data_IF_626284932591
#
_entry.id   IF_626284932591
#
_cell.length_a   1.000
_cell.length_b   1.000
_cell.length_c   1.000
_cell.angle_alpha   90.00
_cell.angle_beta   90.00
_cell.angle_gamma   90.00
#
_symmetry.space_group_name_H-M   'P 1'
#
loop_
_entity.id
_entity.type
_entity.pdbx_description
1 polymer ?
#
# COMPACT_ATOMS: atom_id res chain seq x y z
N UNK A 1 -17.16 5.53 -30.54
CA UNK A 1 -16.90 5.16 -30.13
C UNK A 1 -17.39 6.18 -28.58
N UNK A 2 -17.53 6.89 -28.67
CA UNK A 2 -18.10 7.98 -27.71
C UNK A 2 -19.63 7.39 -27.29
N UNK A 3 -20.58 6.79 -28.72
CA UNK A 3 -21.62 6.29 -28.99
C UNK A 3 -21.56 4.62 -28.38
N UNK A 4 -20.57 4.45 -28.12
CA UNK A 4 -20.59 2.45 -27.84
C UNK A 4 -20.29 2.54 -26.51
N UNK A 5 -20.40 3.27 -25.33
CA UNK A 5 -20.39 3.55 -24.33
C UNK A 5 -21.55 2.72 -23.29
N UNK A 6 -21.21 1.50 -22.34
CA UNK A 6 -22.26 0.91 -21.83
C UNK A 6 -22.73 2.23 -20.66
N UNK A 7 -21.95 3.39 -20.11
CA UNK A 7 -22.50 4.07 -19.27
C UNK A 7 -21.77 5.63 -19.54
N UNK A 8 -23.04 7.05 -19.44
CA UNK A 8 -22.92 8.14 -19.32
C UNK A 8 -23.15 8.55 -18.24
N UNK A 9 -22.33 9.58 -17.85
CA UNK A 9 -22.96 10.79 -16.92
C UNK A 9 -22.37 11.97 -16.52
N UNK A 10 -22.40 12.78 -15.38
CA UNK A 10 -21.47 13.89 -15.73
C UNK A 10 -20.38 13.84 -14.35
N UNK A 11 -19.60 14.31 -14.29
CA UNK A 11 -18.61 14.34 -13.74
C UNK A 11 -19.18 15.54 -12.35
N UNK A 12 -18.60 15.20 -11.32
CA UNK A 12 -18.64 16.16 -9.91
C UNK A 12 -18.04 17.73 -10.48
N UNK A 13 -19.19 18.44 -10.02
CA UNK A 13 -18.72 19.78 -10.35
C UNK A 13 -17.67 20.42 -8.82
N UNK A 14 -18.52 20.28 -7.91
CA UNK A 14 -17.79 20.49 -6.50
C UNK A 14 -17.71 19.23 -5.52
N UNK A 15 -16.67 19.55 -4.49
CA UNK A 15 -16.15 18.56 -3.30
C UNK A 15 -14.63 18.87 -3.14
N UNK A 16 -14.85 18.26 -1.41
CA UNK A 16 -13.31 18.66 -1.05
C UNK A 16 -12.43 17.92 -1.35
N UNK A 17 -12.74 16.82 -1.80
CA UNK A 17 -11.54 16.27 -2.86
C UNK A 17 -10.85 16.72 -4.22
N UNK A 18 -11.28 18.03 -4.54
CA UNK A 18 -10.97 18.94 -5.75
C UNK A 18 -9.45 19.79 -5.04
N UNK A 19 -9.24 19.85 -3.55
CA UNK A 19 -8.39 20.40 -3.12
C UNK A 19 -7.28 19.33 -2.58
N UNK A 20 -6.79 18.30 -2.67
CA UNK A 20 -6.20 17.53 -2.62
C UNK A 20 -5.01 17.67 -2.14
N UNK A 21 -4.34 18.90 -2.63
CA UNK A 21 -2.88 19.97 -2.70
C UNK A 21 -3.15 20.68 -1.44
N UNK A 22 -4.17 20.96 -0.93
CA UNK A 22 -4.45 21.70 0.23
C UNK A 22 -4.61 21.11 1.84
N UNK A 23 -4.54 19.93 1.45
CA UNK A 23 -3.84 18.73 2.69
C UNK A 23 -2.45 18.87 3.42
N UNK A 24 -3.14 19.06 4.62
CA UNK A 24 -1.91 19.04 5.11
C UNK A 24 -1.98 18.29 6.84
N UNK A 25 -0.93 18.14 7.41
CA UNK A 25 -0.81 17.20 8.79
C UNK A 25 -1.72 17.67 9.67
N UNK A 26 -2.26 18.77 9.38
CA UNK A 26 -3.96 18.42 10.29
C UNK A 26 -4.72 18.25 9.46
N UNK A 27 -5.29 17.45 8.84
CA UNK A 27 -6.08 16.68 8.51
C UNK A 27 -5.91 15.39 8.23
N UNK A 28 -4.28 14.72 8.62
CA UNK A 28 -3.97 13.60 8.86
C UNK A 28 -5.35 12.63 10.22
N UNK A 29 -5.82 11.28 9.96
CA UNK A 29 -6.43 10.91 10.55
C UNK A 29 -7.99 11.10 10.00
N UNK A 30 -8.09 11.99 9.51
CA UNK A 30 -9.74 12.90 9.10
C UNK A 30 -10.25 12.08 8.06
N UNK A 31 -11.44 11.75 7.33
CA UNK A 31 -12.08 11.67 6.69
C UNK A 31 -12.47 12.55 5.90
N UNK A 32 -12.10 12.71 4.38
CA UNK A 32 -12.93 13.23 3.36
C UNK A 32 -13.98 12.70 3.02
N UNK A 33 -15.07 13.59 2.52
CA UNK A 33 -16.12 13.10 1.57
C UNK A 33 -15.38 13.09 0.12
N UNK A 34 -15.62 11.44 -0.02
CA UNK A 34 -15.75 11.19 -1.85
C UNK A 34 -16.85 10.64 -2.37
N UNK A 35 -18.21 10.77 -1.63
CA UNK A 35 -18.89 9.78 -2.39
C UNK A 35 -19.16 10.22 -3.59
N UNK A 36 -19.04 11.46 -4.36
CA UNK A 36 -19.40 11.39 -5.65
C UNK A 36 -17.77 10.97 -6.45
N UNK A 37 -16.92 11.05 -6.34
CA UNK A 37 -15.76 9.71 -6.45
C UNK A 37 -16.26 8.47 -6.67
N UNK A 38 -17.22 7.94 -5.51
CA UNK A 38 -17.43 6.60 -4.74
C UNK A 38 -18.82 6.45 -5.56
N UNK A 39 -19.78 6.86 -6.27
CA UNK A 39 -20.66 6.94 -6.82
C UNK A 39 -20.51 6.50 -8.51
N UNK A 40 -19.26 6.65 -9.03
CA UNK A 40 -19.10 6.32 -10.44
C UNK A 40 -17.71 5.94 -10.72
N UNK A 41 -16.81 5.12 -9.75
CA UNK A 41 -15.12 4.15 -10.01
C UNK A 41 -16.48 3.13 -8.45
N UNK A 42 -16.95 3.07 -8.24
CA UNK A 42 -17.63 1.92 -6.88
C UNK A 42 -16.56 0.80 -6.34
N UNK A 43 -15.62 1.65 -5.90
CA UNK A 43 -14.03 1.08 -5.17
C UNK A 43 -13.43 1.80 -3.99
N UNK A 44 -13.77 2.64 -3.88
CA UNK A 44 -13.47 4.26 -3.32
C UNK A 44 -14.16 4.06 -1.96
N UNK A 45 -15.31 3.76 -1.91
CA UNK A 45 -16.58 4.10 -1.29
C UNK A 45 -17.06 5.78 -0.91
N UNK A 46 -17.17 6.20 0.17
CA UNK A 46 -18.09 7.48 0.31
C UNK A 46 -17.26 8.49 1.36
N UNK A 47 -16.27 7.60 1.93
CA UNK A 47 -15.25 8.62 2.49
C UNK A 47 -13.72 8.16 2.18
N UNK A 48 -12.59 9.25 2.53
CA UNK A 48 -10.84 8.87 2.11
C UNK A 48 -10.38 9.55 3.62
N UNK A 49 -9.68 8.62 4.23
CA UNK A 49 -9.19 8.70 4.80
C UNK A 49 -7.69 9.27 4.76
N UNK A 50 -7.15 10.41 5.42
CA UNK A 50 -6.39 11.24 5.22
C UNK A 50 -4.89 10.62 5.80
N UNK A 51 -3.86 10.19 5.26
CA UNK A 51 -2.62 9.30 5.97
C UNK A 51 -1.59 10.47 5.81
N UNK A 52 -0.47 10.47 6.67
CA UNK A 52 0.56 11.14 6.15
C UNK A 52 1.63 10.85 4.93
N UNK A 53 1.10 9.49 4.89
CA UNK A 53 1.64 8.72 3.68
C UNK A 53 1.21 9.48 2.51
N UNK A 54 -0.07 9.94 2.15
CA UNK A 54 -0.97 10.13 0.93
C UNK A 54 -0.18 11.91 0.56
N UNK A 55 -0.25 12.66 1.92
CA UNK A 55 0.24 13.60 1.33
C UNK A 55 2.06 13.98 1.18
N UNK A 56 2.50 13.48 1.08
CA UNK A 56 3.87 12.53 0.84
C UNK A 56 4.13 12.08 -0.49
N UNK A 57 3.33 11.44 -0.92
CA UNK A 57 2.38 10.71 -2.07
C UNK A 57 2.10 11.95 -3.13
N UNK A 58 1.02 12.93 -2.81
CA UNK A 58 0.62 13.77 -3.55
C UNK A 58 1.93 14.85 -3.61
N UNK A 59 2.72 15.40 -2.18
CA UNK A 59 3.85 16.37 -2.96
C UNK A 59 5.24 15.91 -3.74
N UNK A 60 5.02 14.27 -3.88
CA UNK A 60 5.90 14.02 -4.92
C UNK A 60 5.22 14.07 -6.52
N UNK A 61 3.51 13.67 -6.43
CA UNK A 61 3.45 13.96 -7.61
C UNK A 61 3.08 15.64 -7.90
N UNK A 62 3.02 16.52 -6.96
CA UNK A 62 3.04 17.91 -7.23
C UNK A 62 4.53 18.41 -8.04
N UNK A 63 5.55 17.97 -7.47
CA UNK A 63 7.04 18.47 -7.72
C UNK A 63 7.09 18.05 -8.94
N UNK A 64 6.66 17.17 -9.29
CA UNK A 64 6.97 16.73 -10.69
C UNK A 64 6.01 16.58 -12.05
N UNK A 65 4.36 17.44 -12.17
CA UNK A 65 3.72 18.16 -12.44
C UNK A 65 3.45 19.66 -12.31
N UNK A 66 3.74 20.38 -11.69
CA UNK A 66 3.56 21.42 -11.09
C UNK A 66 3.29 22.62 -12.16
N UNK A 67 4.84 21.75 -12.86
CA UNK A 67 5.00 23.17 -14.23
C UNK A 67 3.86 22.97 -15.41
N UNK A 68 3.56 21.61 -15.55
CA UNK A 68 2.26 21.25 -16.33
C UNK A 68 1.16 21.95 -16.07
N UNK A 69 0.81 21.79 -14.98
CA UNK A 69 -0.46 22.88 -14.44
C UNK A 69 -0.23 24.15 -14.15
N UNK A 70 0.92 24.64 -14.15
CA UNK A 70 1.17 25.98 -14.16
C UNK A 70 1.22 26.95 -15.33
N UNK A 71 1.97 26.45 -16.35
CA UNK A 71 2.47 26.59 -17.65
C UNK A 71 1.83 25.99 -19.24
N UNK A 72 1.31 24.92 -18.62
CA UNK A 72 0.46 23.99 -19.80
C UNK A 72 2.05 23.54 -20.29
N UNK A 73 2.94 23.25 -20.14
CA UNK A 73 4.40 22.85 -20.72
C UNK A 73 4.09 21.37 -20.26
N UNK A 74 4.36 19.93 -21.19
CA UNK A 74 4.21 18.55 -20.83
C UNK A 74 5.50 17.94 -20.19
N UNK A 75 5.32 17.53 -19.04
CA UNK A 75 5.71 16.45 -18.52
C UNK A 75 5.91 14.84 -19.24
N UNK A 76 7.58 15.30 -19.67
CA UNK A 76 7.69 13.76 -20.48
C UNK A 76 7.83 12.55 -19.40
N UNK A 77 7.29 13.17 -18.22
CA UNK A 77 7.49 11.42 -17.16
C UNK A 77 6.07 10.70 -16.99
N UNK A 78 6.66 9.57 -16.77
CA UNK A 78 5.39 8.93 -16.04
C UNK A 78 5.94 8.16 -14.86
N UNK A 79 4.68 8.47 -13.62
CA UNK A 79 4.23 8.43 -12.32
C UNK A 79 3.70 6.95 -11.88
N UNK A 80 4.74 6.38 -11.34
CA UNK A 80 4.28 5.00 -10.95
C UNK A 80 3.79 4.56 -9.59
N UNK A 81 2.74 4.71 -9.13
CA UNK A 81 2.47 4.15 -7.72
C UNK A 81 2.97 2.58 -7.27
N UNK A 82 3.62 2.37 -6.39
CA UNK A 82 3.80 0.84 -6.22
C UNK A 82 3.49 0.86 -5.00
N UNK A 83 3.56 -0.17 -4.60
CA UNK A 83 3.05 -1.10 -2.90
C UNK A 83 2.31 -2.07 -3.23
N UNK A 84 1.87 -2.76 -1.64
CA UNK A 84 1.72 -4.19 -1.57
C UNK A 84 0.00 -4.02 -1.71
N UNK A 85 -0.75 -5.22 -1.89
CA UNK A 85 -2.23 -5.19 -2.41
C UNK A 85 -3.11 -4.45 -1.24
N UNK A 86 -3.87 -3.53 -1.27
CA UNK A 86 -4.80 -3.15 -0.56
C UNK A 86 -4.48 -1.64 0.31
N UNK A 87 -3.09 -1.26 -0.14
CA UNK A 87 -2.43 -0.06 0.68
C UNK A 87 -2.83 1.00 0.50
N UNK A 88 -3.86 1.42 -0.89
CA UNK A 88 -5.18 2.45 -1.07
C UNK A 88 -4.27 3.37 -2.71
N UNK A 89 -3.39 2.43 -3.28
CA UNK A 89 -3.07 3.40 -4.42
C UNK A 89 -4.19 3.63 -5.84
N UNK A 90 -4.96 3.00 -5.97
CA UNK A 90 -6.21 3.01 -6.89
C UNK A 90 -7.15 4.14 -6.19
N UNK A 91 -7.35 4.34 -5.04
CA UNK A 91 -7.84 5.88 -4.32
C UNK A 91 -7.19 6.35 -4.48
N UNK A 92 -6.05 6.52 -4.28
CA UNK A 92 -5.34 7.88 -4.59
C UNK A 92 -5.05 8.38 -6.08
N UNK A 93 -5.15 7.24 -6.86
CA UNK A 93 -4.97 7.93 -8.46
C UNK A 93 -6.51 7.98 -8.77
N UNK A 94 -7.62 7.51 -7.97
CA UNK A 94 -9.07 7.84 -7.99
C UNK A 94 -8.85 9.29 -8.28
N UNK A 95 -8.48 9.75 -6.84
CA UNK A 95 -8.30 11.44 -6.73
C UNK A 95 -7.59 12.05 -7.54
N UNK A 96 -6.93 12.08 -8.09
CA UNK A 96 -5.67 12.13 -8.73
C UNK A 96 -6.37 12.55 -10.06
N UNK A 97 -7.03 11.35 -10.79
CA UNK A 97 -7.98 11.65 -12.40
C UNK A 97 -9.24 12.45 -12.29
N UNK A 98 -9.67 12.67 -10.86
CA UNK A 98 -10.92 12.95 -11.07
C UNK A 98 -10.54 15.00 -10.63
N UNK A 99 -9.04 15.32 -9.76
CA UNK A 99 -8.51 16.42 -9.55
C UNK A 99 -7.98 17.17 -10.95
N UNK A 100 -7.51 16.02 -11.93
CA UNK A 100 -7.06 16.57 -13.38
C UNK A 100 -7.92 16.72 -14.08
N UNK A 101 -8.95 15.73 -14.42
CA UNK A 101 -10.39 16.16 -15.24
C UNK A 101 -11.33 17.55 -14.53
N UNK A 102 -11.51 17.85 -13.48
CA UNK A 102 -12.46 18.18 -12.86
C UNK A 102 -11.64 20.23 -12.76
N UNK A 103 -10.66 20.35 -12.49
CA UNK A 103 -9.92 21.17 -11.62
C UNK A 103 -8.45 21.92 -13.16
N UNK A 104 -7.90 20.60 -13.46
CA UNK A 104 -7.06 21.23 -14.59
C UNK A 104 -8.01 20.87 -16.28
N UNK A 105 -8.83 20.37 -15.58
CA UNK A 105 -9.62 20.19 -17.45
C UNK A 105 -9.04 19.89 -18.23
N UNK A 106 -8.34 18.64 -18.08
CA UNK A 106 -7.44 17.75 -19.26
C UNK A 106 -8.45 16.32 -18.81
N UNK A 107 -8.50 16.10 -20.28
CA UNK A 107 -8.64 14.27 -20.53
C UNK A 107 -8.13 13.22 -19.77
N UNK A 108 -8.73 12.48 -19.30
CA UNK A 108 -8.39 11.51 -18.34
C UNK A 108 -8.81 9.97 -19.16
N UNK A 109 -8.03 9.39 -20.27
CA UNK A 109 -8.28 8.22 -19.86
C UNK A 109 -7.58 7.15 -19.18
N UNK A 110 -9.01 5.93 -18.67
CA UNK A 110 -8.06 5.37 -17.39
C UNK A 110 -8.71 3.74 -18.10
N UNK A 111 -7.65 3.25 -17.87
CA UNK A 111 -8.17 1.15 -17.60
C UNK A 111 -8.26 1.20 -16.41
N UNK A 112 -8.40 0.65 -15.96
CA UNK A 112 -8.87 -0.41 -14.33
C UNK A 112 -9.18 -2.18 -14.59
N UNK A 113 -8.34 -2.53 -14.35
CA UNK A 113 -8.29 -4.35 -13.84
C UNK A 113 -8.31 -4.63 -12.39
N UNK A 114 -9.51 -4.95 -12.61
CA UNK A 114 -9.73 -5.86 -10.86
C UNK A 114 -9.85 -7.09 -10.80
N UNK A 115 -8.21 -7.46 -10.38
CA UNK A 115 -8.15 -9.38 -10.41
C UNK A 115 -8.61 -9.66 -8.87
N UNK A 116 -10.04 -9.14 -8.41
CA UNK A 116 -10.34 -10.02 -7.04
C UNK A 116 -11.91 -10.33 -7.30
N UNK A 117 -12.33 -11.41 -6.82
CA UNK A 117 -13.20 -11.75 -6.59
C UNK A 117 -14.09 -11.98 -8.44
N UNK A 118 -15.58 -12.33 -8.05
CA UNK A 118 -16.68 -12.86 -8.85
C UNK A 118 -17.07 -11.98 -9.85
N UNK A 119 -16.82 -10.64 -9.62
CA UNK A 119 -17.15 -9.73 -10.28
C UNK A 119 -16.11 -8.83 -10.58
N UNK A 120 -15.06 -9.83 -11.00
CA UNK A 120 -13.59 -9.16 -11.15
C UNK A 120 -14.00 -8.77 -12.82
N UNK A 121 -13.50 -7.49 -13.12
CA UNK A 121 -13.30 -7.25 -14.65
C UNK A 121 -12.14 -6.07 -15.40
N UNK A 122 -12.12 -5.76 -16.47
CA UNK A 122 -11.92 -4.55 -16.81
C UNK A 122 -12.05 -3.85 -17.41
N UNK A 123 -11.95 -2.50 -17.15
CA UNK A 123 -13.18 -1.50 -17.65
C UNK A 123 -12.02 -0.33 -17.61
N UNK A 124 -12.56 0.51 -19.12
CA UNK A 124 -12.13 1.48 -19.62
C UNK A 124 -12.94 2.83 -19.32
N UNK A 125 -12.26 4.04 -18.73
CA UNK A 125 -13.25 4.78 -18.92
C UNK A 125 -12.45 6.28 -19.26
N UNK A 126 -13.34 7.08 -20.38
CA UNK A 126 -13.02 8.41 -20.39
C UNK A 126 -13.99 9.32 -19.71
N UNK A 127 -12.83 10.29 -19.15
CA UNK A 127 -13.34 11.88 -18.69
C UNK A 127 -13.08 12.85 -19.29
N UNK A 128 -13.85 13.63 -19.98
CA UNK A 128 -13.72 14.43 -20.89
C UNK A 128 -15.02 15.53 -21.21
N UNK A 129 -14.67 16.42 -21.03
CA UNK A 129 -15.96 17.81 -21.42
C UNK A 129 -16.78 17.65 -20.31
N UNK A 130 -16.33 17.54 -19.36
CA UNK A 130 -17.23 17.59 -17.69
C UNK A 130 -18.14 16.18 -17.62
N UNK A 131 -18.41 15.51 -18.99
CA UNK A 131 -18.70 14.16 -18.54
C UNK A 131 -17.78 12.43 -18.20
N UNK A 132 -18.48 11.63 -17.22
CA UNK A 132 -17.74 10.29 -17.74
C UNK A 132 -18.53 9.12 -19.15
N UNK A 133 -17.60 8.88 -19.49
CA UNK A 133 -18.03 7.71 -20.21
C UNK A 133 -17.56 5.95 -19.58
N UNK A 134 -17.72 5.01 -20.12
CA UNK A 134 -17.78 3.85 -19.27
C UNK A 134 -17.72 2.75 -20.67
N UNK A 135 -16.87 1.51 -20.35
CA UNK A 135 -16.94 0.31 -21.30
C UNK A 135 -16.42 -0.86 -20.32
N UNK A 136 -16.94 -2.17 -20.53
CA UNK A 136 -16.60 -3.01 -20.12
C UNK A 136 -15.41 -3.26 -20.98
N UNK A 137 -13.82 -3.74 -20.93
CA UNK A 137 -12.96 -3.58 -21.70
C UNK A 137 -11.76 -4.80 -21.16
N UNK A 138 -11.99 -6.10 -20.90
CA UNK A 138 -11.55 -7.18 -20.86
C UNK A 138 -10.48 -7.08 -21.20
N UNK A 139 -9.94 -7.50 -22.85
CA UNK A 139 -8.45 -6.63 -23.04
C UNK A 139 -7.72 -5.60 -23.42
N UNK A 140 -8.54 -4.81 -23.25
CA UNK A 140 -8.16 -3.04 -23.22
C UNK A 140 -8.01 -2.50 -24.25
N UNK A 141 -8.97 -2.94 -25.48
CA UNK A 141 -8.64 -2.55 -26.78
C UNK A 141 -9.47 -0.99 -26.84
N UNK A 142 -10.46 -1.25 -26.16
CA UNK A 142 -11.20 0.33 -26.37
C UNK A 142 -9.77 1.14 -25.50
N UNK A 143 -9.45 0.68 -24.81
CA UNK A 143 -8.79 1.90 -23.91
C UNK A 143 -7.64 2.48 -25.01
N UNK A 144 -7.22 1.07 -25.75
CA UNK A 144 -5.97 1.34 -27.14
C UNK A 144 -6.61 2.17 -27.98
N UNK A 145 -7.73 2.01 -28.20
CA UNK A 145 -8.71 2.89 -29.62
C UNK A 145 -8.50 4.10 -29.34
N UNK A 146 -8.91 4.44 -28.17
CA UNK A 146 -9.30 5.94 -27.63
C UNK A 146 -7.60 6.65 -27.57
N UNK A 147 -6.73 5.77 -26.91
CA UNK A 147 -5.32 6.52 -27.32
C UNK A 147 -5.13 6.27 -28.06
N UNK A 148 -5.15 5.97 -28.98
CA UNK A 148 -4.55 5.98 -30.74
C UNK A 148 -5.02 7.21 -30.83
N UNK A 149 -6.35 6.97 -31.30
CA UNK A 149 -7.38 8.43 -31.21
C UNK A 149 -7.18 9.78 -30.95
N UNK A 150 -6.65 9.72 -29.48
CA UNK A 150 -6.54 11.07 -28.97
C UNK A 150 -4.73 11.53 -29.13
N UNK A 151 -3.84 10.50 -29.19
CA UNK A 151 -2.51 10.69 -29.85
C UNK A 151 -2.69 11.22 -31.07
N UNK A 152 -3.30 10.75 -32.02
CA UNK A 152 -3.12 11.14 -33.15
C UNK A 152 -3.89 12.42 -34.01
N UNK A 153 -4.33 12.83 -32.86
CA UNK A 153 -5.64 14.17 -33.32
C UNK A 153 -4.56 15.13 -32.54
N UNK A 154 -4.00 14.86 -31.60
CA UNK A 154 -3.67 15.99 -31.02
C UNK A 154 -1.91 16.79 -30.95
N UNK A 155 -1.39 17.38 -31.74
CA UNK A 155 -0.74 18.13 -32.08
C UNK A 155 -0.97 19.53 -31.10
N UNK A 156 0.22 19.29 -30.30
CA UNK A 156 0.47 20.16 -29.32
C UNK A 156 -0.83 20.67 -28.67
N UNK A 157 -0.88 20.92 -26.78
CA UNK A 157 -1.21 21.48 -25.63
C UNK A 157 -2.23 20.66 -24.93
N UNK A 158 -3.47 19.54 -25.56
CA UNK A 158 -3.96 18.96 -25.19
C UNK A 158 -3.98 17.58 -24.78
N UNK A 159 -2.98 17.21 -24.60
CA UNK A 159 -2.54 15.35 -24.07
C UNK A 159 -3.42 14.94 -23.13
N UNK A 160 -3.38 13.67 -23.70
CA UNK A 160 -4.82 13.22 -22.50
C UNK A 160 -3.98 12.74 -21.30
N UNK A 161 -4.30 12.79 -20.08
CA UNK A 161 -3.67 12.11 -19.03
C UNK A 161 -4.11 10.57 -19.29
N UNK A 162 -3.27 9.69 -19.63
CA UNK A 162 -3.72 8.25 -19.46
C UNK A 162 -3.21 7.38 -18.52
N UNK A 163 -4.44 6.54 -18.20
CA UNK A 163 -3.90 6.27 -16.81
C UNK A 163 -4.18 4.36 -16.64
N UNK A 164 -3.33 3.72 -16.19
CA UNK A 164 -3.54 1.98 -15.96
C UNK A 164 -3.40 1.88 -14.19
N UNK A 165 -4.54 0.98 -13.74
CA UNK A 165 -4.70 0.61 -12.24
C UNK A 165 -5.11 -0.60 -12.52
N UNK A 166 -3.73 -1.20 -11.56
CA UNK A 166 -4.17 -3.10 -11.45
C UNK A 166 -3.57 -3.78 -12.18
N UNK A 167 -3.06 -2.80 -13.61
CA UNK A 167 -2.05 -3.94 -14.33
C UNK A 167 -0.51 -4.24 -13.52
N UNK A 168 0.12 -5.40 -14.05
CA UNK A 168 1.28 -5.68 -13.32
C UNK A 168 2.12 -5.51 -14.35
N UNK A 169 3.77 -5.59 -14.43
CA UNK A 169 4.96 -5.51 -15.37
C UNK A 169 4.66 -6.52 -16.40
N UNK A 170 4.03 -8.20 -16.33
CA UNK A 170 3.75 -9.03 -17.37
C UNK A 170 2.70 -8.40 -18.37
N UNK A 171 1.24 -7.39 -17.55
CA UNK A 171 0.39 -7.67 -17.96
C UNK A 171 0.63 -5.94 -19.68
N UNK A 172 1.44 -5.14 -18.85
CA UNK A 172 2.00 -3.90 -19.59
C UNK A 172 2.57 -4.56 -20.64
N UNK A 173 4.05 -5.31 -20.16
CA UNK A 173 5.11 -5.94 -21.35
C UNK A 173 3.93 -6.88 -22.56
N UNK A 174 3.40 -7.60 -21.97
CA UNK A 174 2.32 -8.34 -22.89
C UNK A 174 1.52 -7.57 -24.12
N UNK A 175 0.96 -6.35 -23.63
CA UNK A 175 0.31 -5.06 -24.04
C UNK A 175 1.79 -4.39 -24.85
N UNK A 176 2.36 -4.35 -24.89
CA UNK A 176 3.64 -3.06 -25.11
C UNK A 176 2.88 -1.61 -24.73
N UNK A 177 2.94 -1.47 -23.90
CA UNK A 177 2.03 -0.84 -23.37
C UNK A 177 3.08 0.84 -22.27
N UNK A 178 4.29 0.40 -22.61
CA UNK A 178 5.16 0.98 -21.51
C UNK A 178 5.45 2.06 -21.79
N UNK A 179 4.76 3.26 -22.86
CA UNK A 179 4.69 4.48 -23.42
C UNK A 179 3.49 4.33 -23.17
N UNK A 180 2.37 4.20 -23.20
CA UNK A 180 1.17 4.65 -23.57
C UNK A 180 0.33 4.38 -22.07
N UNK A 181 0.88 5.55 -20.95
CA UNK A 181 -0.17 6.03 -19.81
C UNK A 181 1.29 7.18 -19.30
N UNK A 182 0.70 8.15 -18.59
CA UNK A 182 1.11 8.91 -17.82
C UNK A 182 1.11 8.78 -16.34
N UNK A 183 0.34 7.81 -15.88
CA UNK A 183 0.07 7.75 -14.95
C UNK A 183 -0.49 6.08 -14.55
N UNK A 184 0.43 4.98 -13.40
CA UNK A 184 0.10 3.48 -13.26
C UNK A 184 0.28 3.57 -11.87
N UNK A 185 -0.74 2.37 -11.17
CA UNK A 185 -1.05 2.07 -10.00
C UNK A 185 -0.77 0.26 -10.30
N UNK A 186 0.33 0.19 -9.41
CA UNK A 186 1.08 -1.44 -9.53
C UNK A 186 0.65 -1.74 -8.05
N UNK A 187 0.30 -2.87 -8.16
CA UNK A 187 0.90 -3.82 -6.89
C UNK A 187 2.29 -4.65 -7.08
N UNK A 188 2.55 -4.50 -8.04
CA UNK A 188 3.55 -5.42 -8.57
C UNK A 188 5.00 -5.15 -8.53
N UNK A 189 6.23 -5.57 -8.98
CA UNK A 189 7.63 -4.40 -9.43
C UNK A 189 7.59 -4.26 -10.51
N UNK A 190 8.10 -2.63 -10.78
CA UNK A 190 8.58 -1.77 -11.62
C UNK A 190 9.50 -1.21 -11.86
N UNK A 191 10.14 -0.57 -12.70
CA UNK A 191 9.69 -0.33 -14.25
C UNK A 191 10.67 -1.94 -14.45
N UNK A 192 10.46 -2.27 -15.97
CA UNK A 192 11.24 -3.26 -16.49
C UNK A 192 13.00 -3.26 -16.26
N UNK A 193 13.74 -4.14 -16.82
CA UNK A 193 15.20 -4.06 -16.75
C UNK A 193 15.53 -3.96 -17.61
N UNK A 194 14.63 -3.50 -19.00
CA UNK A 194 14.99 -3.00 -20.19
C UNK A 194 14.86 -1.42 -20.95
N UNK A 195 13.99 -0.78 -20.16
CA UNK A 195 13.59 0.63 -20.14
C UNK A 195 14.65 1.82 -19.15
N UNK A 196 14.90 2.62 -19.69
CA UNK A 196 15.98 3.81 -19.37
C UNK A 196 15.12 4.49 -17.93
N UNK A 197 15.49 4.35 -16.62
CA UNK A 197 15.03 4.65 -15.63
C UNK A 197 14.31 6.11 -15.24
N UNK A 198 15.01 6.98 -16.28
CA UNK A 198 15.34 8.67 -16.50
C UNK A 198 13.78 8.84 -17.03
N UNK A 199 12.78 7.84 -17.38
CA UNK A 199 11.69 8.29 -17.85
C UNK A 199 10.66 7.98 -17.14
N UNK A 200 10.69 7.13 -16.26
CA UNK A 200 9.48 7.07 -14.85
C UNK A 200 10.38 8.09 -13.79
N UNK A 201 8.95 8.06 -12.66
CA UNK A 201 9.25 8.19 -11.44
C UNK A 201 8.46 7.17 -10.60
N UNK A 202 8.83 6.22 -9.70
CA UNK A 202 8.38 5.31 -8.81
C UNK A 202 8.03 5.78 -7.81
N UNK A 203 7.19 5.90 -7.05
CA UNK A 203 6.38 6.44 -6.04
C UNK A 203 5.96 5.07 -5.21
N UNK A 204 6.44 4.89 -4.17
CA UNK A 204 5.85 3.97 -2.78
C UNK A 204 4.81 4.57 -2.33
N UNK A 205 3.54 3.62 -2.08
CA UNK A 205 1.96 3.95 -1.13
C UNK A 205 2.53 2.57 -0.08
N UNK A 206 3.23 3.07 0.78
CA UNK A 206 3.88 1.98 1.96
C UNK A 206 2.47 1.26 2.94
N UNK A 207 2.26 0.74 3.16
CA UNK A 207 1.09 -0.45 4.36
C UNK A 207 1.07 1.11 5.45
N UNK A 208 -0.30 0.10 5.63
CA UNK A 208 -0.78 1.48 6.97
C UNK A 208 -0.13 1.50 8.26
N UNK A 209 0.56 2.09 8.55
CA UNK A 209 0.43 2.19 10.11
C UNK A 209 -0.83 1.52 11.28
N UNK A 210 0.14 0.16 11.98
CA UNK A 210 -1.40 -0.29 12.68
C UNK A 210 -2.25 0.88 13.39
N UNK A 211 -1.96 1.89 14.71
CA UNK A 211 -2.35 3.19 14.76
C UNK A 211 -3.64 3.70 13.92
N UNK A 212 -3.02 3.91 12.31
CA UNK A 212 -4.11 4.55 11.64
C UNK A 212 -5.27 3.36 10.95
N UNK A 213 -4.92 2.06 10.99
CA UNK A 213 -5.90 0.79 10.88
C UNK A 213 -6.54 0.57 12.24
N UNK A 214 -6.13 0.77 13.89
CA UNK A 214 -6.78 0.89 14.79
C UNK A 214 -8.20 2.05 14.85
N UNK A 215 -7.40 3.42 14.86
CA UNK A 215 -8.39 4.63 14.46
C UNK A 215 -9.18 4.40 13.59
N UNK A 216 -8.51 4.15 12.20
CA UNK A 216 -10.30 3.88 11.02
C UNK A 216 -11.05 3.14 11.82
N UNK A 217 -10.75 1.52 12.45
CA UNK A 217 -11.87 0.75 13.02
C UNK A 217 -12.39 1.32 13.79
N UNK A 218 -11.71 1.60 15.06
CA UNK A 218 -12.29 1.96 16.52
C UNK A 218 -13.31 3.14 15.46
N UNK A 219 -13.13 4.20 15.03
CA UNK A 219 -13.56 5.41 15.32
C UNK A 219 -14.59 5.72 13.66
N UNK A 220 -14.47 5.12 12.95
CA UNK A 220 -14.96 4.95 11.93
C UNK A 220 -15.44 4.53 11.02
N UNK A 221 -15.18 2.79 11.61
CA UNK A 221 -16.43 1.39 11.66
C UNK A 221 -16.77 1.24 12.47
N UNK A 222 -16.72 1.32 14.17
CA UNK A 222 -17.35 1.45 15.09
C UNK A 222 -17.10 -0.74 15.76
N UNK A 223 -15.57 -0.87 15.11
CA UNK A 223 -15.69 -2.06 15.78
C UNK A 223 -15.45 -2.07 16.74
N UNK A 224 -15.19 -3.31 17.89
CA UNK A 224 -15.21 -3.51 19.17
C UNK A 224 -13.63 -3.56 19.20
N UNK A 225 -12.75 -3.71 19.48
CA UNK A 225 -11.41 -3.66 20.20
C UNK A 225 -10.93 -5.29 19.85
N UNK A 226 -11.34 -6.23 20.31
CA UNK A 226 -10.87 -7.43 20.33
C UNK A 226 -11.75 -8.04 18.79
N UNK A 227 -12.27 -7.53 18.25
CA UNK A 227 -12.23 -7.31 15.98
C UNK A 227 -11.37 -6.65 15.58
N UNK A 228 -11.34 -5.55 16.05
CA UNK A 228 -10.02 -4.90 15.41
C UNK A 228 -8.30 -5.51 15.55
N UNK A 229 -8.16 -6.08 16.60
CA UNK A 229 -7.21 -7.14 16.90
C UNK A 229 -6.70 -8.35 16.04
N UNK A 230 -8.37 -9.04 15.76
CA UNK A 230 -8.54 -10.49 14.96
C UNK A 230 -8.28 -9.82 13.50
N UNK A 231 -8.93 -8.76 13.13
CA UNK A 231 -8.18 -8.08 11.76
C UNK A 231 -6.79 -8.23 11.54
N UNK A 232 -6.25 -7.19 12.50
CA UNK A 232 -5.02 -6.92 12.74
C UNK A 232 -3.96 -8.33 12.38
N UNK A 233 -4.66 -9.26 13.13
CA UNK A 233 -3.33 -10.17 12.90
C UNK A 233 -3.12 -10.52 11.66
N UNK A 234 -4.58 -10.38 10.63
CA UNK A 234 -4.28 -11.26 9.24
C UNK A 234 -4.14 -10.04 8.16
N UNK A 235 -4.27 -9.15 8.69
CA UNK A 235 -4.80 -8.06 7.36
C UNK A 235 -3.21 -7.07 7.27
N UNK A 236 -2.56 -7.18 8.12
CA UNK A 236 -1.51 -6.36 8.65
C UNK A 236 -1.93 -4.90 8.46
N UNK A 237 -0.92 -4.37 7.83
CA UNK A 237 -0.90 -3.05 7.47
C UNK A 237 -1.34 -2.66 5.92
N UNK A 238 -2.70 -3.92 5.55
CA UNK A 238 -3.19 -4.08 4.37
C UNK A 238 -4.62 -3.33 4.42
N UNK A 239 -5.42 -2.25 4.64
CA UNK A 239 -6.38 -1.87 4.62
C UNK A 239 -7.37 -2.88 3.55
N UNK A 240 -7.45 -3.39 2.54
CA UNK A 240 -7.90 -3.87 1.80
C UNK A 240 -8.25 -5.35 2.51
N UNK A 241 -7.81 -5.87 3.50
CA UNK A 241 -7.67 -7.49 3.75
C UNK A 241 -8.40 -6.39 5.40
N UNK A 242 -7.85 -5.55 5.65
CA UNK A 242 -8.49 -5.33 7.01
C UNK A 242 -9.87 -5.28 7.03
N UNK A 243 -10.73 -4.42 5.77
CA UNK A 243 -12.08 -4.69 5.43
C UNK A 243 -12.59 -5.80 4.97
N UNK A 244 -11.99 -6.92 4.95
CA UNK A 244 -12.27 -8.07 4.35
C UNK A 244 -12.73 -9.27 5.17
N UNK A 245 -14.18 -9.73 5.48
CA UNK A 245 -14.30 -10.57 6.70
C UNK A 245 -13.59 -12.03 6.23
N UNK A 246 -13.50 -12.24 5.15
CA UNK A 246 -12.75 -13.46 4.71
C UNK A 246 -11.22 -13.45 4.27
N UNK A 247 -10.38 -12.63 4.96
CA UNK A 247 -8.96 -11.80 4.78
C UNK A 247 -8.17 -13.49 4.98
N UNK A 248 -8.47 -13.76 5.57
CA UNK A 248 -7.27 -15.10 5.80
C UNK A 248 -7.73 -15.98 5.08
N UNK A 249 -8.80 -16.57 4.00
CA UNK A 249 -8.99 -17.25 2.96
C UNK A 249 -7.86 -16.61 1.89
N UNK A 250 -7.09 -15.40 1.46
CA UNK A 250 -6.31 -14.59 0.70
C UNK A 250 -5.52 -14.54 1.07
N UNK A 251 -5.09 -15.11 2.41
CA UNK A 251 -3.48 -14.89 2.81
C UNK A 251 -3.05 -16.82 3.35
N UNK A 252 -3.79 -17.33 3.51
CA UNK A 252 -3.64 -19.00 3.48
C UNK A 252 -2.98 -19.51 2.22
N UNK A 253 -3.13 -19.20 1.03
CA UNK A 253 -3.02 -19.48 -0.02
C UNK A 253 -1.33 -19.01 -0.93
N UNK A 254 -0.71 -17.80 0.17
CA UNK A 254 -0.16 -16.73 -0.17
C UNK A 254 0.86 -17.60 0.68
N UNK A 255 0.80 -18.16 2.05
CA UNK A 255 1.32 -18.81 3.53
C UNK A 255 1.64 -20.31 2.55
N UNK A 256 1.37 -20.76 2.28
CA UNK A 256 1.22 -22.21 1.80
C UNK A 256 2.55 -22.05 0.64
N UNK A 257 3.00 -20.83 -0.71
CA UNK A 257 4.00 -20.93 -1.01
C UNK A 257 5.23 -20.99 -0.34
N UNK A 258 5.01 -20.32 0.69
CA UNK A 258 6.55 -20.25 1.13
C UNK A 258 7.29 -22.01 1.99
N UNK A 259 7.74 -22.59 1.15
CA UNK A 259 7.56 -23.88 1.78
C UNK A 259 9.37 -23.94 2.50
N UNK A 260 10.14 -23.02 2.46
CA UNK A 260 11.62 -23.43 2.90
C UNK A 260 12.38 -22.25 3.00
N UNK A 261 13.26 -22.06 4.18
CA UNK A 261 13.30 -20.79 4.86
C UNK A 261 13.87 -19.45 3.16
N UNK A 262 14.14 -19.97 2.15
CA UNK A 262 14.87 -19.06 1.03
C UNK A 262 13.78 -18.26 0.45
N UNK A 263 12.95 -19.04 0.43
CA UNK A 263 11.31 -18.07 -0.22
C UNK A 263 10.85 -17.60 1.28
N UNK A 264 11.22 -17.28 2.42
CA UNK A 264 10.57 -16.48 3.47
C UNK A 264 11.89 -15.23 3.42
N UNK A 265 13.04 -15.89 2.95
CA UNK A 265 14.09 -14.35 3.02
C UNK A 265 14.16 -13.43 2.03
N UNK A 266 13.42 -13.72 0.94
CA UNK A 266 12.91 -12.93 0.05
C UNK A 266 12.18 -12.21 0.38
N UNK A 267 11.24 -12.00 1.20
CA UNK A 267 9.93 -11.31 2.09
C UNK A 267 10.99 -9.80 2.62
N UNK A 268 12.16 -9.71 2.59
CA UNK A 268 12.60 -8.96 3.68
C UNK A 268 13.83 -8.19 2.77
N UNK A 269 13.85 -8.37 1.59
CA UNK A 269 14.86 -7.60 0.45
C UNK A 269 13.86 -6.74 0.22
N UNK A 270 15.25 -5.85 0.35
CA UNK A 270 14.66 -4.19 -0.53
C UNK A 270 14.40 -4.41 -2.59
N UNK A 271 15.21 -5.58 -2.98
CA UNK A 271 15.14 -5.51 -4.01
C UNK A 271 14.22 -6.02 -4.90
N UNK A 272 13.59 -5.78 -6.30
CA UNK A 272 13.05 -6.53 -7.30
C UNK A 272 13.08 -8.13 -7.27
N UNK A 273 11.97 -8.66 -7.20
CA UNK A 273 12.13 -10.05 -6.97
C UNK A 273 11.40 -10.73 -8.44
N UNK A 274 12.46 -11.45 -9.04
CA UNK A 274 11.77 -11.53 -10.37
C UNK A 274 10.77 -13.43 -9.78
N UNK A 275 9.36 -13.08 -11.01
CA UNK A 275 8.48 -14.39 -11.19
C UNK A 275 7.96 -14.56 -10.16
N UNK A 276 7.95 -15.99 -9.83
CA UNK A 276 6.55 -16.96 -9.18
C UNK A 276 7.27 -16.22 -7.53
N UNK A 277 8.51 -15.90 -7.36
CA UNK A 277 8.86 -15.53 -5.79
C UNK A 277 7.84 -14.20 -5.67
N UNK A 278 7.27 -13.63 -5.90
CA UNK A 278 6.36 -12.31 -5.82
C UNK A 278 5.22 -12.88 -5.12
N UNK A 279 5.54 -12.61 -3.68
CA UNK A 279 4.30 -12.88 -2.66
C UNK A 279 3.89 -11.36 -1.99
N UNK A 280 3.45 -10.82 -2.84
CA UNK A 280 2.99 -9.10 -2.53
C UNK A 280 1.73 -9.17 -1.56
N UNK A 281 1.17 -10.35 -1.50
CA UNK A 281 -0.11 -10.64 -0.19
C UNK A 281 0.60 -10.80 0.94
N UNK A 282 1.47 -11.05 1.64
CA UNK A 282 2.45 -11.40 3.03
C UNK A 282 3.25 -10.05 2.70
N UNK A 283 3.92 -10.14 1.43
CA UNK A 283 5.14 -9.27 1.74
C UNK A 283 4.60 -7.43 1.77
N UNK A 284 5.23 -6.79 2.77
CA UNK A 284 4.77 -5.73 2.77
C UNK A 284 6.10 -4.86 2.21
N UNK A 285 5.94 -3.28 1.73
CA UNK A 285 7.25 -2.10 1.58
C UNK A 285 6.56 -0.79 2.06
N UNK A 286 7.80 -0.33 3.08
CA UNK A 286 7.65 0.42 3.98
C UNK A 286 8.91 1.63 3.33
N UNK A 287 9.23 3.05 3.77
CA UNK A 287 10.04 4.09 4.28
C UNK A 287 10.76 3.81 5.50
N UNK A 288 11.92 4.48 5.64
CA UNK A 288 12.87 4.88 6.48
C UNK A 288 11.75 5.80 6.92
N UNK A 289 11.53 7.08 6.39
CA UNK A 289 11.00 8.32 7.21
C UNK A 289 9.80 8.71 6.54
N UNK A 290 8.75 7.90 7.38
CA UNK A 290 6.99 8.09 6.81
C UNK A 290 6.76 10.02 6.21
N UNK A 291 7.94 10.97 7.15
CA UNK A 291 7.61 12.14 7.19
C UNK A 291 8.48 12.84 5.60
N UNK A 292 9.15 12.11 5.39
CA UNK A 292 10.35 12.25 4.31
C UNK A 292 9.79 12.46 2.77
N UNK A 293 9.35 13.23 2.25
CA UNK A 293 8.44 12.59 0.95
C UNK A 293 9.49 12.20 0.16
N UNK A 294 10.92 12.56 0.35
CA UNK A 294 11.47 12.12 -0.89
C UNK A 294 11.78 10.82 -0.72
N UNK A 295 11.73 10.08 0.52
CA UNK A 295 12.21 8.08 0.71
C UNK A 295 11.09 7.80 0.10
N UNK A 296 10.08 8.21 -0.82
CA UNK A 296 8.67 7.80 -1.28
C UNK A 296 9.41 7.33 -2.65
N UNK A 297 10.48 8.11 -3.15
CA UNK A 297 10.57 7.95 -4.88
C UNK A 297 12.09 7.52 -4.79
N UNK A 298 12.70 7.83 -3.38
CA UNK A 298 14.22 7.18 -3.71
C UNK A 298 13.94 5.28 -3.18
N UNK A 299 13.92 4.12 -4.15
CA UNK A 299 14.34 3.54 -3.54
C UNK A 299 15.55 2.47 -2.84
N UNK A 300 16.43 3.54 -2.67
CA UNK A 300 17.41 3.14 -1.46
C UNK A 300 17.00 3.06 -0.20
N UNK A 301 15.74 3.98 0.07
CA UNK A 301 15.26 4.58 1.19
C UNK A 301 13.89 3.53 1.72
N UNK A 302 13.52 2.57 0.79
CA UNK A 302 12.55 1.56 0.62
C UNK A 302 12.81 0.45 1.59
N UNK A 303 12.33 -0.44 2.13
CA UNK A 303 12.34 -1.83 2.70
C UNK A 303 11.28 -2.48 2.81
N UNK A 304 11.85 -3.46 2.93
CA UNK A 304 10.85 -5.24 2.61
C UNK A 304 10.68 -5.72 3.85
N UNK A 305 9.17 -6.04 4.37
CA UNK A 305 9.02 -6.83 6.00
C UNK A 305 7.63 -7.19 6.02
N UNK A 306 7.49 -7.97 7.05
CA UNK A 306 6.31 -8.66 6.99
C UNK A 306 5.36 -8.41 8.40
N UNK A 307 4.64 -8.15 8.33
CA UNK A 307 3.88 -7.46 9.47
C UNK A 307 2.52 -8.28 9.67
N UNK A 308 2.34 -8.99 9.24
CA UNK A 308 0.78 -10.05 9.54
C UNK A 308 1.83 -11.02 10.92
N UNK A 309 0.79 -11.03 11.95
CA UNK A 309 1.73 -11.64 12.73
C UNK A 309 1.21 -13.37 12.73
N UNK A 310 -0.23 -13.32 11.70
CA UNK A 310 -0.56 -14.94 11.37
C UNK A 310 1.02 -15.16 10.43
N UNK A 311 1.39 -14.61 9.82
CA UNK A 311 2.69 -15.05 8.71
C UNK A 311 4.32 -15.61 9.36
N UNK A 312 3.89 -14.17 10.54
CA UNK A 312 5.10 -14.40 11.34
C UNK A 312 5.36 -15.76 12.31
N UNK A 313 4.00 -15.75 12.51
CA UNK A 313 3.59 -17.12 13.17
C UNK A 313 4.26 -18.62 12.65
N UNK A 314 3.47 -18.63 11.09
CA UNK A 314 3.77 -19.52 10.35
C UNK A 314 5.80 -19.54 10.48
N UNK A 315 6.06 -18.35 10.35
CA UNK A 315 7.64 -18.18 9.84
C UNK A 315 8.44 -18.92 11.02
N UNK A 316 8.12 -18.71 12.72
CA UNK A 316 8.36 -18.50 13.20
C UNK A 316 9.35 -20.11 13.68
N UNK A 317 8.32 -21.13 13.23
CA UNK A 317 8.48 -22.66 13.15
C UNK A 317 9.32 -23.12 11.90
N UNK A 318 9.55 -22.19 11.03
CA UNK A 318 10.22 -22.30 9.33
C UNK A 318 11.90 -21.71 9.20
N UNK A 319 11.51 -20.88 10.40
CA UNK A 319 13.04 -19.02 10.30
C UNK A 319 13.71 -19.66 11.47
N UNK A 320 15.11 -18.96 11.15
CA UNK A 320 16.14 -19.53 12.53
C UNK A 320 15.78 -18.19 13.26
N UNK A 321 16.54 -17.93 14.25
CA UNK A 321 16.00 -16.07 14.88
C UNK A 321 16.56 -15.43 14.48
N UNK A 322 18.14 -15.51 13.33
CA UNK A 322 18.37 -14.41 12.85
C UNK A 322 17.81 -13.61 12.05
N UNK A 323 16.97 -14.32 11.44
CA UNK A 323 15.74 -13.88 10.52
C UNK A 323 14.92 -12.55 10.80
N UNK A 324 14.55 -13.12 12.43
CA UNK A 324 13.96 -11.78 13.46
C UNK A 324 14.86 -10.65 14.07
N UNK A 325 16.13 -11.36 14.09
CA UNK A 325 16.94 -10.02 14.31
C UNK A 325 17.01 -8.97 13.42
N UNK A 326 17.29 -9.71 12.03
CA UNK A 326 16.77 -8.58 10.91
C UNK A 326 15.99 -7.86 10.43
N UNK A 327 14.39 -8.33 11.01
CA UNK A 327 13.45 -7.82 10.93
C UNK A 327 13.44 -6.69 12.03
N UNK A 328 13.66 -7.02 13.24
CA UNK A 328 13.82 -6.39 14.31
C UNK A 328 14.84 -5.14 13.86
N UNK A 329 15.45 -5.11 13.18
CA UNK A 329 16.61 -3.75 12.86
C UNK A 329 15.37 -2.95 11.98
N UNK A 330 15.25 -3.98 10.87
CA UNK A 330 14.09 -2.92 9.99
C UNK A 330 13.37 -1.98 10.72
N UNK A 331 12.48 -2.93 11.96
CA UNK A 331 11.38 -2.15 12.76
C UNK A 331 11.65 -1.32 13.46
N UNK A 332 12.96 -1.25 14.10
CA UNK A 332 13.81 -0.15 14.76
C UNK A 332 14.55 1.06 13.78
N UNK A 333 14.15 0.75 12.61
CA UNK A 333 15.23 1.42 11.91
C UNK A 333 13.77 2.19 11.06
N UNK A 334 12.50 2.22 10.82
CA UNK A 334 11.51 2.85 10.63
C UNK A 334 10.30 3.24 11.64
N UNK A 335 10.95 3.09 12.92
CA UNK A 335 10.43 3.44 14.18
C UNK A 335 9.00 3.05 14.34
N UNK A 336 8.67 1.35 14.38
CA UNK A 336 7.37 0.76 14.12
C UNK A 336 7.44 0.19 15.30
N UNK A 337 7.30 0.56 16.45
CA UNK A 337 6.83 -0.11 17.47
C UNK A 337 6.27 -1.59 17.78
N UNK A 338 4.98 -1.37 16.79
CA UNK A 338 4.32 -2.94 17.10
C UNK A 338 5.16 -3.60 15.99
N UNK A 339 5.67 -3.05 15.00
CA UNK A 339 6.49 -4.32 14.21
C UNK A 339 7.74 -5.31 14.82
N UNK A 340 8.17 -4.45 15.85
CA UNK A 340 9.70 -4.42 16.54
C UNK A 340 8.43 -5.16 17.82
N UNK A 341 7.16 -5.46 18.32
CA UNK A 341 6.60 -6.24 19.17
C UNK A 341 6.34 -7.60 18.94
N UNK A 342 5.78 -7.72 17.15
CA UNK A 342 5.24 -8.85 16.60
C UNK A 342 6.55 -9.36 16.14
N UNK A 343 7.71 -8.84 15.96
CA UNK A 343 8.90 -9.67 15.64
C UNK A 343 9.81 -10.32 16.76
N UNK A 344 9.40 -9.65 18.22
CA UNK A 344 9.78 -10.09 19.35
C UNK A 344 9.12 -11.40 19.53
N UNK A 345 8.07 -11.49 19.74
CA UNK A 345 7.41 -12.20 19.92
C UNK A 345 7.73 -13.72 19.01
N UNK A 346 7.69 -13.30 17.44
CA UNK A 346 8.06 -14.77 16.42
C UNK A 346 9.92 -15.22 16.70
N UNK A 347 10.34 -13.95 17.25
CA UNK A 347 11.47 -14.46 17.67
C UNK A 347 11.92 -15.21 18.51
N UNK A 348 11.17 -15.14 19.38
CA UNK A 348 11.11 -15.75 20.97
C UNK A 348 10.40 -17.46 20.73
N UNK A 349 9.18 -17.32 19.76
CA UNK A 349 9.34 -18.48 19.38
C UNK A 349 9.99 -19.46 18.34
N UNK A 350 10.51 -18.55 17.31
CA UNK A 350 11.65 -19.22 16.79
C UNK A 350 12.69 -19.76 17.67
N UNK A 351 13.26 -19.11 19.14
CA UNK A 351 14.46 -19.40 19.55
C UNK A 351 13.58 -20.87 20.32
N UNK A 352 12.22 -20.76 20.86
CA UNK A 352 11.62 -22.53 21.06
C UNK A 352 12.11 -23.31 20.57
N UNK A 353 11.21 -23.00 19.19
CA UNK A 353 11.44 -23.86 18.15
C UNK A 353 12.29 -24.85 17.70
N UNK A 354 13.63 -23.93 17.90
CA UNK A 354 14.67 -24.25 17.52
C UNK A 354 15.87 -24.36 18.73
N UNK A 355 15.38 -24.83 19.95
CA UNK A 355 15.89 -25.51 21.16
C UNK A 355 17.01 -24.78 21.98
N UNK A 356 17.18 -23.46 21.30
CA UNK A 356 18.16 -22.50 21.78
C UNK A 356 18.45 -22.12 22.77
N UNK A 357 19.36 -21.64 23.72
CA UNK A 357 19.39 -21.38 25.18
C UNK A 357 18.88 -20.00 24.94
N UNK A 358 17.87 -19.73 25.82
CA UNK A 358 17.45 -18.21 26.24
C UNK A 358 17.29 -17.88 27.64
N UNK A 359 17.86 -16.68 27.89
CA UNK A 359 17.85 -16.10 29.31
C UNK A 359 16.37 -15.15 29.57
N UNK A 360 15.73 -15.20 30.11
CA UNK A 360 14.23 -14.20 30.05
C UNK A 360 14.79 -13.56 31.69
N UNK A 361 15.26 -12.33 31.36
CA UNK A 361 15.32 -11.65 32.71
C UNK A 361 13.83 -11.24 33.00
N UNK A 362 12.79 -11.48 33.83
CA UNK A 362 11.43 -10.87 34.91
C UNK A 362 11.77 -9.69 35.19
N UNK A 363 10.47 -9.37 35.60
CA UNK A 363 10.48 -7.90 36.70
C UNK A 363 9.18 -8.07 36.69
N UNK A 364 8.59 -7.95 38.50
CA UNK A 364 7.54 -7.37 38.75
C UNK A 364 6.88 -6.45 38.80
N UNK A 365 6.19 -5.93 37.81
CA UNK A 365 5.54 -5.00 37.37
C UNK A 365 4.56 -4.65 38.65
N UNK A 366 4.35 -3.63 39.78
CA UNK A 366 3.30 -3.39 40.60
C UNK A 366 2.66 -2.29 39.68
N UNK A 367 0.84 -2.40 39.76
CA UNK A 367 0.10 -1.63 39.21
C UNK A 367 -0.46 -1.02 40.28
N UNK A 368 0.02 -0.43 41.30
CA UNK A 368 -0.84 -0.33 42.41
C UNK A 368 -0.85 1.14 42.58
N UNK A 369 0.27 2.36 41.84
CA UNK A 369 0.30 3.75 41.69
C UNK A 369 -0.13 4.37 40.53
N UNK A 370 -1.43 4.25 39.99
CA UNK A 370 -0.95 4.95 38.51
C UNK A 370 -1.52 6.57 38.84
N UNK A 371 -1.34 7.21 39.99
CA UNK A 371 -2.10 8.79 39.97
C UNK A 371 -0.93 9.55 39.96
N UNK A 372 0.66 9.53 39.81
CA UNK A 372 1.66 10.93 40.21
C UNK A 372 3.05 10.23 39.04
N UNK A 373 2.94 10.70 37.87
CA UNK A 373 3.63 11.02 37.24
C UNK A 373 4.30 9.76 36.55
N UNK A 374 4.95 10.23 35.03
CA UNK A 374 5.90 8.65 34.61
C UNK A 374 7.16 8.77 34.72
N UNK A 375 6.98 8.03 36.04
CA UNK A 375 8.65 7.38 36.16
C UNK A 375 8.55 5.72 36.53
N UNK A 376 8.05 5.07 35.31
CA UNK A 376 8.13 3.27 34.89
C UNK A 376 9.59 2.81 35.93
N UNK A 377 10.75 3.70 36.06
CA UNK A 377 11.99 3.43 36.72
C UNK A 377 11.33 3.26 37.97
N UNK A 378 10.37 3.73 38.71
CA UNK A 378 10.42 3.65 40.43
C UNK A 378 9.57 2.78 40.46
N UNK A 379 8.65 2.01 39.63
CA UNK A 379 7.51 1.31 39.70
C UNK A 379 8.55 -0.14 39.54
N UNK A 380 9.32 -0.36 39.25
CA UNK A 380 10.42 -1.66 39.23
C UNK A 380 10.29 -1.94 40.10
N UNK A 381 9.95 -3.42 40.93
CA UNK A 381 10.27 -3.34 42.16
C UNK A 381 11.16 -4.15 41.77
N UNK A 382 12.07 -4.77 43.34
CA UNK A 382 13.12 -5.33 43.50
C UNK A 382 13.63 -7.08 43.15
N UNK A 383 11.93 -7.85 42.71
CA UNK A 383 11.78 -9.13 42.36
C UNK A 383 11.99 -9.14 40.77
N UNK A 384 13.73 -9.24 40.64
CA UNK A 384 14.35 -9.72 39.22
C UNK A 384 14.93 -10.40 39.16
N UNK A 385 14.49 -11.41 38.65
CA UNK A 385 14.84 -13.10 38.20
C UNK A 385 15.64 -13.38 36.90
N UNK A 386 16.25 -14.22 37.03
CA UNK A 386 16.56 -14.40 35.32
C UNK A 386 15.51 -15.93 35.30
N UNK A 387 15.52 -16.54 34.15
CA UNK A 387 14.89 -18.21 33.25
C UNK A 387 15.97 -18.32 32.47
N UNK A 388 17.46 -19.29 32.99
CA UNK A 388 17.68 -19.66 31.65
C UNK A 388 16.82 -21.05 31.35
N UNK A 389 16.81 -21.42 30.40
CA UNK A 389 16.30 -22.19 29.48
C UNK A 389 17.53 -22.60 28.55
N UNK A 390 18.27 -23.65 29.55
CA UNK A 390 19.50 -24.43 28.24
C UNK A 390 18.90 -25.28 27.67
N UNK A 391 19.39 -25.44 26.60
CA UNK A 391 19.27 -27.06 25.19
C UNK A 391 18.04 -27.91 25.90
N UNK A 392 16.81 -27.61 25.46
CA UNK A 392 15.94 -28.84 26.32
C UNK A 392 16.42 -30.77 25.80
N UNK A 393 16.84 -30.59 26.22
CA UNK A 393 17.34 -32.52 26.96
C UNK A 393 15.79 -33.29 27.36
N UNK A 394 15.33 -34.19 26.69
CA UNK A 394 14.38 -34.83 27.03
C UNK A 394 14.63 -35.15 27.66
N UNK A 395 14.14 -35.39 29.56
CA UNK A 395 14.09 -36.50 30.18
C UNK A 395 13.26 -37.73 29.45
N UNK A 396 13.75 -39.03 29.31
CA UNK A 396 13.48 -39.56 27.95
C UNK A 396 12.18 -40.37 28.47
#
# INVERSE_FOLDING_TARGET
>A
MLKQCEVVGELPKKGKFLKIFEWTDVDCGKLKNVKAIGDIVHFIGSQFYVRKEVLCVLENFRKIYQSEFDSGEMVYKQFVLMGSPGTGKSCILALLCFFIAIKVKRPVLWLRQDKRGKVGGTTTRLFYQGKYYEWKDPEGTMYRSIYDALNNTVSDTNASWCVLDGLDKRDIKDRKWFDKFTLLATSGQFPPNSVPVHFFRLCLVPYWKQSDLEEFGRKHMQIEESDVDARLFVSAGSLGKFLDDDAEATVKPAIDRIKKPEDAEILLTKYRLSGNMQNDHVRMRGVYDRNNADHYVDVGEWIGCVTSKLVLHHLAAMMKPNFFEELMRIARGVNDDRLEDITFEAYFHSLVYHRRSMCVEYCKYDNVNRETVNNWENNLHADVGSIEWKELSVVE
#
